data_IF_156410654082
#
_entry.id   IF_156410654082
#
_cell.length_a   1.000
_cell.length_b   1.000
_cell.length_c   1.000
_cell.angle_alpha   90.00
_cell.angle_beta   90.00
_cell.angle_gamma   90.00
#
_symmetry.space_group_name_H-M   'P 1'
#
loop_
_entity.id
_entity.type
_entity.pdbx_description
1 polymer ?
#
# COMPACT_ATOMS: atom_id res chain seq x y z
N UNK A 1 51.66 15.14 28.44
CA UNK A 1 50.67 15.71 28.20
C UNK A 1 49.12 14.30 27.37
N UNK A 2 48.67 13.98 28.36
CA UNK A 2 47.12 13.98 28.40
C UNK A 2 46.58 12.16 27.65
N UNK A 3 47.32 11.14 27.73
CA UNK A 3 46.72 10.10 26.41
C UNK A 3 45.19 9.55 27.18
N UNK A 4 45.30 10.21 28.73
CA UNK A 4 43.92 9.98 28.90
C UNK A 4 42.27 10.80 28.48
N UNK A 5 42.92 11.84 27.93
CA UNK A 5 42.41 13.29 26.99
C UNK A 5 41.51 12.21 25.34
N UNK A 6 42.92 12.06 25.42
CA UNK A 6 42.50 11.70 23.47
C UNK A 6 41.94 10.25 23.98
N UNK A 7 41.69 9.45 24.81
CA UNK A 7 40.85 7.79 24.96
C UNK A 7 39.54 8.67 24.98
N UNK A 8 38.93 9.17 25.81
CA UNK A 8 37.97 10.19 26.12
C UNK A 8 37.09 10.56 24.68
N UNK A 9 37.94 11.57 23.89
CA UNK A 9 37.38 12.13 23.01
C UNK A 9 36.85 11.24 21.73
N UNK A 10 37.48 10.14 21.52
CA UNK A 10 37.38 8.87 20.81
C UNK A 10 36.09 8.03 20.85
N UNK A 11 35.86 7.78 22.76
CA UNK A 11 34.76 7.00 22.99
C UNK A 11 33.64 8.37 22.68
N UNK A 12 33.82 9.26 23.21
CA UNK A 12 32.73 10.34 22.82
C UNK A 12 32.28 10.21 21.26
N UNK A 13 33.00 10.50 20.54
CA UNK A 13 32.64 10.22 18.73
C UNK A 13 32.01 9.07 18.46
N UNK A 14 32.64 8.13 18.79
CA UNK A 14 32.23 6.69 18.81
C UNK A 14 30.29 6.42 18.97
N UNK A 15 30.12 7.07 20.22
CA UNK A 15 28.75 7.15 20.80
C UNK A 15 27.70 7.71 19.92
N UNK A 16 28.53 9.30 19.36
CA UNK A 16 27.50 10.01 18.81
C UNK A 16 27.33 9.15 17.05
N UNK A 17 28.14 8.43 16.36
CA UNK A 17 28.07 7.90 15.23
C UNK A 17 27.11 6.93 15.56
N UNK A 18 27.15 5.94 16.76
CA UNK A 18 26.01 4.68 17.18
C UNK A 18 24.78 5.54 17.19
N UNK A 19 24.66 6.71 17.97
CA UNK A 19 23.44 7.24 18.39
C UNK A 19 22.51 7.52 16.81
N UNK A 20 23.58 8.41 15.94
CA UNK A 20 22.99 8.45 14.81
C UNK A 20 22.53 7.26 13.70
N UNK A 21 23.35 6.21 13.96
CA UNK A 21 23.16 5.26 13.16
C UNK A 21 22.11 4.15 12.98
N UNK A 22 20.89 4.64 14.07
CA UNK A 22 20.11 3.61 13.59
C UNK A 22 18.58 4.43 14.09
N UNK A 23 18.68 5.08 12.84
CA UNK A 23 17.06 5.33 12.03
C UNK A 23 17.01 4.09 11.20
N UNK A 24 16.36 2.83 11.90
CA UNK A 24 15.69 1.77 11.15
C UNK A 24 14.95 2.90 10.04
N UNK A 25 15.13 2.71 9.08
CA UNK A 25 14.41 3.45 7.57
C UNK A 25 13.43 2.66 8.01
N UNK A 26 12.05 3.41 8.42
CA UNK A 26 10.87 3.27 8.32
C UNK A 26 10.95 3.41 6.35
N UNK A 27 10.57 2.33 5.76
CA UNK A 27 10.74 1.94 3.57
C UNK A 27 9.36 3.66 3.60
N UNK A 28 10.36 3.93 2.70
CA UNK A 28 10.33 5.79 2.72
C UNK A 28 8.08 5.68 1.60
N UNK A 29 7.71 4.85 1.98
CA UNK A 29 6.55 4.81 0.99
C UNK A 29 5.41 4.49 1.87
N UNK A 30 4.40 5.33 2.27
CA UNK A 30 3.50 5.56 2.87
C UNK A 30 1.66 5.03 2.03
N UNK A 31 0.98 5.06 2.43
CA UNK A 31 -0.33 4.96 1.87
C UNK A 31 -0.99 6.02 2.51
N UNK A 32 -1.16 7.26 2.32
CA UNK A 32 -2.07 8.52 2.27
C UNK A 32 -3.00 8.35 2.92
N UNK A 33 -3.63 9.38 4.18
CA UNK A 33 -5.31 9.13 4.76
C UNK A 33 -6.18 9.80 3.59
N UNK A 34 -5.98 10.61 2.19
CA UNK A 34 -6.64 10.60 1.23
C UNK A 34 -7.20 9.18 0.73
N UNK A 35 -6.45 8.17 1.15
CA UNK A 35 -6.58 7.14 0.21
C UNK A 35 -7.85 6.63 1.06
N UNK A 36 -9.12 6.32 0.04
CA UNK A 36 -10.66 5.66 0.30
C UNK A 36 -10.88 4.44 -0.44
N UNK A 37 -11.83 3.61 0.42
CA UNK A 37 -12.49 2.46 -0.73
C UNK A 37 -14.06 3.68 -0.96
N UNK A 38 -13.96 3.46 -2.42
CA UNK A 38 -15.14 3.70 -3.21
C UNK A 38 -16.39 3.39 -3.14
N UNK A 39 -16.35 1.70 -3.75
CA UNK A 39 -17.64 0.86 -4.23
C UNK A 39 -16.93 -0.47 -4.42
N UNK A 40 -17.94 -1.38 -4.29
CA UNK A 40 -17.88 -2.82 -4.03
C UNK A 40 -18.64 -3.27 -5.81
N UNK A 41 -18.24 -3.79 -6.86
CA UNK A 41 -18.76 -4.93 -7.76
C UNK A 41 -18.13 -5.95 -7.65
N UNK A 42 -19.48 -6.91 -7.63
CA UNK A 42 -19.84 -8.08 -7.56
C UNK A 42 -20.27 -8.79 -9.28
N UNK A 43 -19.13 -9.95 -9.84
CA UNK A 43 -19.21 -9.69 -10.86
C UNK A 43 -18.74 -11.60 -10.93
N UNK A 44 -19.83 -12.55 -11.36
CA UNK A 44 -19.84 -13.47 -11.43
C UNK A 44 -19.30 -14.14 -10.21
N UNK A 45 -18.24 -14.99 -9.56
CA UNK A 45 -17.78 -15.48 -8.49
C UNK A 45 -16.77 -14.43 -8.05
N UNK A 46 -16.36 -13.15 -8.18
CA UNK A 46 -15.51 -12.72 -7.95
C UNK A 46 -15.68 -10.90 -6.79
N UNK A 47 -14.84 -10.57 -6.25
CA UNK A 47 -15.80 -9.27 -5.66
C UNK A 47 -14.57 -8.45 -6.14
N UNK A 48 -14.83 -7.10 -6.67
CA UNK A 48 -13.85 -5.77 -7.13
C UNK A 48 -14.06 -4.87 -6.31
N UNK A 49 -12.85 -4.54 -5.57
CA UNK A 49 -13.07 -3.38 -4.39
C UNK A 49 -12.15 -2.22 -4.94
N UNK A 50 -12.87 -1.47 -5.56
CA UNK A 50 -12.43 -0.12 -6.13
C UNK A 50 -12.34 0.59 -4.67
N UNK A 51 -11.30 1.12 -4.92
CA UNK A 51 -10.41 2.54 -3.96
C UNK A 51 -9.39 3.43 -5.41
N UNK A 52 -9.55 4.44 -4.24
CA UNK A 52 -8.31 5.54 -4.83
C UNK A 52 -7.42 5.33 -3.86
N UNK A 53 -6.11 5.26 -4.17
CA UNK A 53 -5.09 4.97 -3.20
C UNK A 53 -3.85 5.87 -3.50
N UNK A 54 -3.36 7.27 -2.96
CA UNK A 54 -2.21 7.65 -2.53
C UNK A 54 -1.04 6.75 -2.24
N UNK A 55 0.25 6.91 -2.71
CA UNK A 55 1.45 6.45 -2.17
C UNK A 55 2.03 8.05 -1.51
N UNK A 56 2.86 7.92 -1.07
CA UNK A 56 3.78 9.29 -0.42
C UNK A 56 4.92 8.50 -0.35
N UNK A 57 6.34 8.41 -1.17
CA UNK A 57 7.24 8.77 -0.94
C UNK A 57 7.93 10.06 -0.24
N UNK A 58 8.16 9.60 0.96
CA UNK A 58 9.54 10.57 2.13
C UNK A 58 10.62 10.56 2.17
N UNK A 59 11.23 9.67 1.07
CA UNK A 59 12.38 9.24 1.08
C UNK A 59 13.34 10.87 0.03
N UNK A 60 14.57 11.02 -0.12
CA UNK A 60 15.42 11.43 -1.41
C UNK A 60 15.64 10.83 -2.45
N UNK A 61 14.91 9.96 -2.31
CA UNK A 61 15.15 8.55 -3.98
C UNK A 61 13.82 8.19 -4.44
N UNK A 62 13.40 8.05 -5.28
CA UNK A 62 13.04 7.46 -6.43
C UNK A 62 12.71 6.09 -5.89
N UNK A 63 11.61 5.44 -5.39
CA UNK A 63 10.55 4.12 -4.66
C UNK A 63 10.11 3.23 -6.07
N UNK A 64 11.06 1.69 -6.12
CA UNK A 64 9.69 1.16 -6.60
C UNK A 64 9.39 -0.05 -6.04
N UNK A 65 8.27 -0.43 -5.88
CA UNK A 65 7.28 -1.52 -5.04
C UNK A 65 6.47 -2.04 -5.11
N UNK A 66 6.02 -3.26 -4.96
CA UNK A 66 5.00 -4.31 -4.96
C UNK A 66 3.74 -4.06 -4.06
N UNK A 67 2.68 -3.83 -4.44
CA UNK A 67 1.43 -4.11 -3.39
C UNK A 67 0.78 -5.53 -3.73
N UNK A 68 -0.09 -5.71 -2.11
CA UNK A 68 -1.44 -6.56 -2.29
C UNK A 68 -2.02 -5.98 -1.18
N UNK A 69 -3.33 -6.68 -1.43
CA UNK A 69 -4.83 -6.28 -0.64
C UNK A 69 -4.70 -7.49 0.28
N UNK A 70 -4.95 -6.93 1.74
CA UNK A 70 -5.37 -7.82 3.04
C UNK A 70 -6.57 -7.74 3.19
N UNK A 71 -7.00 -8.70 3.18
CA UNK A 71 -8.73 -8.43 4.41
C UNK A 71 -9.00 -9.76 4.58
N UNK A 72 -8.44 -9.66 5.98
CA UNK A 72 -8.94 -10.99 6.93
C UNK A 72 -10.20 -10.52 7.47
N UNK A 73 -10.58 -9.04 8.09
CA UNK A 73 -12.07 -9.13 8.11
C UNK A 73 -13.14 -9.66 7.15
N UNK A 74 -12.83 -9.62 5.87
CA UNK A 74 -13.71 -9.86 5.13
C UNK A 74 -14.22 -11.21 5.03
N UNK A 75 -12.81 -11.82 5.04
CA UNK A 75 -12.85 -13.30 5.48
C UNK A 75 -14.09 -13.89 6.35
N UNK A 76 -13.61 -13.48 7.38
CA UNK A 76 -14.39 -13.91 8.97
C UNK A 76 -15.96 -13.10 9.02
N UNK A 77 -16.32 -12.61 8.22
CA UNK A 77 -17.40 -11.99 7.59
C UNK A 77 -17.93 -13.37 6.66
N UNK A 78 -17.14 -14.42 5.86
CA UNK A 78 -17.94 -15.07 4.88
C UNK A 78 -17.49 -14.26 3.31
N UNK A 79 -17.54 -12.74 2.99
CA UNK A 79 -17.71 -12.26 2.54
C UNK A 79 -16.05 -12.74 0.97
N UNK A 80 -15.43 -12.81 1.62
CA UNK A 80 -14.05 -13.43 0.76
C UNK A 80 -13.48 -14.87 1.22
N UNK A 81 -13.19 -15.46 0.29
CA UNK A 81 -12.89 -17.12 0.37
C UNK A 81 -11.47 -17.13 0.88
N UNK A 82 -10.67 -15.92 0.65
CA UNK A 82 -9.20 -16.21 0.97
C UNK A 82 -8.73 -14.14 1.47
N UNK A 83 -7.77 -14.25 2.85
CA UNK A 83 -7.55 -13.05 3.00
C UNK A 83 -6.57 -12.21 1.74
N UNK A 84 -5.86 -12.69 1.03
CA UNK A 84 -5.42 -11.94 -0.06
C UNK A 84 -5.99 -11.62 -1.14
N UNK A 85 -5.85 -10.57 -1.51
CA UNK A 85 -6.54 -9.90 -2.67
C UNK A 85 -5.36 -9.39 -3.43
N UNK A 86 -5.81 -9.62 -5.16
CA UNK A 86 -4.83 -9.49 -6.03
C UNK A 86 -4.99 -8.12 -6.40
N UNK A 87 -4.40 -7.51 -6.98
CA UNK A 87 -4.20 -5.76 -6.96
C UNK A 87 -4.01 -5.57 -8.63
N UNK A 88 -5.00 -4.76 -8.89
CA UNK A 88 -4.95 -4.30 -10.20
C UNK A 88 -4.54 -2.51 -10.54
N UNK A 89 -4.48 -1.77 -11.27
CA UNK A 89 -4.56 -0.41 -11.81
C UNK A 89 -5.70 -0.43 -12.84
N UNK A 90 -6.81 0.41 -12.08
CA UNK A 90 -7.39 0.77 -13.17
C UNK A 90 -7.35 1.99 -14.34
N UNK A 91 -7.20 1.42 -15.87
CA UNK A 91 -7.29 2.32 -16.71
C UNK A 91 -8.26 3.40 -16.94
N UNK A 92 -8.38 4.22 -15.98
CA UNK A 92 -8.74 5.75 -15.68
C UNK A 92 -8.42 6.84 -15.04
N UNK A 93 -9.16 7.93 -15.44
CA UNK A 93 -8.71 8.98 -14.20
C UNK A 93 -10.13 9.46 -13.78
N UNK A 94 -11.57 9.06 -14.04
CA UNK A 94 -12.48 8.84 -13.19
C UNK A 94 -13.44 7.64 -12.94
N UNK A 95 -13.53 7.31 -12.00
CA UNK A 95 -14.02 6.33 -11.28
C UNK A 95 -15.62 6.43 -11.51
N UNK A 96 -16.04 7.61 -12.22
CA UNK A 96 -17.68 7.73 -11.90
C UNK A 96 -17.79 6.63 -13.28
N UNK A 97 -16.53 6.66 -14.20
CA UNK A 97 -16.73 5.63 -15.87
C UNK A 97 -16.50 4.39 -15.16
N UNK A 98 -16.49 3.72 -14.04
CA UNK A 98 -15.86 2.39 -13.97
C UNK A 98 -17.22 1.51 -13.39
N UNK A 99 -17.80 0.51 -14.24
CA UNK A 99 -18.65 -0.22 -14.42
C UNK A 99 -19.01 -1.58 -14.08
N UNK A 100 -19.46 -2.21 -13.72
CA UNK A 100 -19.75 -3.51 -13.94
C UNK A 100 -19.45 -4.46 -15.35
N UNK A 101 -19.87 -3.63 -16.29
CA UNK A 101 -19.88 -3.67 -17.58
C UNK A 101 -18.54 -3.88 -18.27
N UNK A 102 -17.65 -2.83 -17.30
CA UNK A 102 -16.03 -2.64 -18.32
C UNK A 102 -15.25 -2.87 -17.48
N UNK A 103 -15.20 -3.30 -16.03
CA UNK A 103 -14.23 -3.27 -15.26
C UNK A 103 -13.20 -4.28 -15.23
N UNK A 104 -13.32 -5.00 -16.14
CA UNK A 104 -12.44 -6.12 -16.79
C UNK A 104 -11.62 -5.21 -18.05
N UNK A 105 -12.00 -4.64 -18.36
CA UNK A 105 -11.40 -4.09 -19.83
C UNK A 105 -10.36 -2.81 -19.33
N UNK A 106 -10.72 -2.53 -18.12
CA UNK A 106 -9.98 -1.49 -17.34
C UNK A 106 -8.32 -1.78 -16.51
N UNK A 107 -8.64 -3.22 -15.90
CA UNK A 107 -7.39 -3.99 -15.18
C UNK A 107 -6.34 -4.24 -15.90
N UNK A 108 -5.61 -3.36 -15.37
CA UNK A 108 -4.26 -3.23 -15.46
C UNK A 108 -3.06 -3.98 -14.52
N UNK A 109 -2.55 -5.15 -14.78
CA UNK A 109 -1.73 -5.76 -14.16
C UNK A 109 -0.61 -4.84 -13.39
N UNK A 110 0.01 -4.50 -12.54
CA UNK A 110 1.25 -4.19 -12.14
C UNK A 110 1.43 -4.73 -11.03
N UNK A 111 3.28 -4.92 -11.71
CA UNK A 111 4.08 -6.34 -11.16
C UNK A 111 4.88 -4.91 -10.41
N UNK A 112 4.79 -3.40 -10.69
CA UNK A 112 5.54 -2.57 -9.48
C UNK A 112 5.11 -1.55 -9.88
N UNK A 113 5.10 -0.28 -8.68
CA UNK A 113 4.72 0.79 -8.67
C UNK A 113 5.85 1.87 -8.78
N UNK A 114 6.05 3.24 -9.15
CA UNK A 114 7.25 3.92 -8.78
C UNK A 114 6.97 5.06 -8.53
N UNK A 115 7.15 5.91 -7.31
CA UNK A 115 7.06 7.05 -6.73
C UNK A 115 8.39 7.85 -6.88
N UNK A 116 8.70 9.19 -7.52
CA UNK A 116 9.25 9.73 -7.01
C UNK A 116 10.13 10.08 -5.82
N UNK A 117 10.88 10.98 -5.80
CA UNK A 117 11.33 11.70 -4.18
C UNK A 117 10.24 12.52 -4.06
N UNK A 118 9.96 12.90 -2.99
CA UNK A 118 9.23 13.37 -2.57
C UNK A 118 7.73 13.89 -2.79
N UNK A 119 7.33 12.87 -3.34
CA UNK A 119 6.36 12.67 -4.50
C UNK A 119 5.26 12.00 -3.88
N UNK A 120 3.91 12.64 -4.09
CA UNK A 120 2.44 11.38 -3.85
C UNK A 120 1.99 11.46 -5.27
N UNK A 121 2.01 9.42 -5.98
CA UNK A 121 1.10 9.07 -6.77
C UNK A 121 -0.18 8.90 -6.57
N UNK A 122 -1.21 8.70 -6.57
CA UNK A 122 -2.55 8.56 -6.61
C UNK A 122 -2.60 7.72 -7.76
N UNK A 123 -3.55 6.74 -7.27
CA UNK A 123 -3.64 5.40 -8.19
C UNK A 123 -5.36 5.14 -8.57
N UNK A 124 -5.87 5.22 -9.04
CA UNK A 124 -7.05 4.41 -8.75
C UNK A 124 -7.38 2.50 -8.90
N UNK A 125 -7.60 1.83 -8.19
CA UNK A 125 -7.14 0.25 -7.81
C UNK A 125 -8.23 -0.51 -8.24
N UNK A 126 -7.95 -1.25 -8.36
CA UNK A 126 -8.93 -2.40 -8.00
C UNK A 126 -8.50 -3.59 -7.30
N UNK A 127 -9.08 -4.19 -5.99
CA UNK A 127 -8.45 -5.65 -5.35
C UNK A 127 -9.29 -6.22 -5.64
N UNK A 128 -9.17 -7.15 -5.96
CA UNK A 128 -10.00 -8.52 -6.46
C UNK A 128 -9.93 -9.73 -5.43
N UNK A 129 -11.19 -10.49 -5.00
CA UNK A 129 -10.89 -11.65 -4.71
C UNK A 129 -12.22 -12.43 -5.33
N UNK A 130 -12.06 -13.88 -4.28
CA UNK A 130 -12.88 -14.82 -4.70
C UNK A 130 -14.34 -14.30 -3.59
N UNK A 131 -15.28 -14.24 -4.19
CA UNK A 131 -16.75 -14.23 -3.35
C UNK A 131 -17.03 -15.33 -2.36
N UNK A 132 -16.95 -15.10 -0.99
CA UNK A 132 -17.28 -16.16 0.15
C UNK A 132 -19.17 -16.27 -0.04
N UNK A 133 -19.48 -17.43 0.67
CA UNK A 133 -21.04 -17.25 1.37
C UNK A 133 -21.69 -16.31 1.92
N UNK A 134 -21.12 -15.30 2.54
CA UNK A 134 -21.66 -14.19 3.28
C UNK A 134 -22.27 -12.98 2.85
N UNK A 135 -22.76 -12.11 3.73
CA UNK A 135 -23.81 -11.10 3.42
C UNK A 135 -22.82 -10.18 2.65
N UNK A 136 -23.30 -9.39 1.66
CA UNK A 136 -22.10 -7.62 1.70
C UNK A 136 -22.55 -6.96 2.82
N UNK A 137 -21.60 -6.42 3.33
CA UNK A 137 -21.09 -5.57 4.50
C UNK A 137 -21.21 -4.23 4.08
N UNK A 138 -22.26 -3.42 4.23
CA UNK A 138 -22.07 -2.16 3.48
C UNK A 138 -21.33 -0.79 4.48
N UNK A 139 -20.54 -1.24 5.38
CA UNK A 139 -19.61 -0.40 6.02
C UNK A 139 -17.77 -0.82 6.09
N UNK A 140 -17.87 -0.60 4.59
CA UNK A 140 -16.35 -1.15 4.37
C UNK A 140 -15.20 0.07 4.11
N UNK A 141 -14.19 -0.15 5.03
CA UNK A 141 -13.07 0.25 4.63
C UNK A 141 -11.73 -0.06 3.70
N UNK A 142 -10.93 0.80 3.50
CA UNK A 142 -9.97 0.18 2.77
C UNK A 142 -9.04 -1.47 2.73
N UNK A 143 -8.66 -2.13 2.05
CA UNK A 143 -8.28 -3.14 1.86
C UNK A 143 -6.59 -3.05 3.21
N UNK A 144 -6.26 -3.55 4.19
CA UNK A 144 -4.99 -3.41 4.34
C UNK A 144 -4.08 -3.69 3.21
N UNK A 145 -3.26 -2.26 2.84
CA UNK A 145 -2.16 -2.70 1.90
C UNK A 145 -0.94 -3.48 2.19
N UNK A 146 -0.17 -4.27 1.71
CA UNK A 146 0.62 -4.68 1.99
C UNK A 146 1.54 -4.49 1.23
N UNK A 147 3.41 -3.99 1.59
CA UNK A 147 4.18 -3.78 0.48
C UNK A 147 4.97 -5.21 0.37
N UNK A 148 5.48 -5.09 -0.59
CA UNK A 148 6.35 -6.55 -1.05
C UNK A 148 7.72 -5.41 -1.65
N UNK A 149 9.02 -6.03 -1.43
CA UNK A 149 10.04 -4.76 -1.11
C UNK A 149 11.24 -6.47 -2.07
#
# INVERSE_FOLDING_TARGET
MNTAKRTMVFVLALMFVLACGCRQANDGIKVSSNSYFDRMIIKDDHICLICCVEFENDSDREKTFSVKGESSEDVKNGLLTSKELEFFILDTNDLSSVSEENIEQLLMSAESLTVGAHRTAKYYVCFVGDQGSGDSKHDRNLPKIVFDY
#
